data_IF_403949385238
#
_entry.id   IF_403949385238
#
_cell.length_a   1.000
_cell.length_b   1.000
_cell.length_c   1.000
_cell.angle_alpha   90.00
_cell.angle_beta   90.00
_cell.angle_gamma   90.00
#
_symmetry.space_group_name_H-M   'P 1'
#
loop_
_entity.id
_entity.type
_entity.pdbx_description
1 polymer ?
#
# COMPACT_ATOMS: atom_id res chain seq x y z
N UNK A 1 -21.25 -27.21 6.74
CA UNK A 1 -20.15 -26.32 5.65
C UNK A 1 -19.39 -25.29 6.59
N UNK A 2 -17.73 -25.32 6.50
CA UNK A 2 -17.18 -24.25 7.32
C UNK A 2 -17.29 -22.50 6.09
N UNK A 3 -17.22 -21.68 7.05
CA UNK A 3 -17.97 -20.65 6.03
C UNK A 3 -16.51 -20.45 5.55
N UNK A 4 -17.03 -20.19 4.14
CA UNK A 4 -16.07 -19.57 3.07
C UNK A 4 -15.18 -18.44 3.43
N UNK A 5 -13.99 -18.51 3.18
CA UNK A 5 -13.40 -17.28 3.58
C UNK A 5 -13.10 -16.73 1.92
N UNK A 6 -13.01 -15.24 1.92
CA UNK A 6 -12.35 -14.45 0.70
C UNK A 6 -11.03 -13.96 1.09
N UNK A 7 -9.70 -14.14 0.41
CA UNK A 7 -8.98 -13.56 0.44
C UNK A 7 -8.80 -12.23 0.16
N UNK A 8 -8.25 -11.10 0.33
CA UNK A 8 -8.00 -9.71 -0.43
C UNK A 8 -6.10 -9.36 -0.18
N UNK A 9 -5.76 -9.48 -1.18
CA UNK A 9 -4.10 -9.08 -1.04
C UNK A 9 -4.10 -7.26 -1.52
N UNK A 10 -3.98 -6.20 -0.38
CA UNK A 10 -3.79 -5.11 -0.93
C UNK A 10 -3.76 -4.45 0.81
N UNK A 11 -3.14 -3.12 0.80
CA UNK A 11 -3.44 -2.26 2.04
C UNK A 11 -3.75 -1.03 1.63
N UNK A 12 -4.10 -0.55 -0.02
CA UNK A 12 -4.45 0.83 -0.09
C UNK A 12 -5.48 1.07 -0.49
N UNK A 13 -6.27 2.03 -0.55
CA UNK A 13 -7.20 2.66 -0.80
C UNK A 13 -8.06 1.55 -1.79
N UNK A 14 -7.85 1.42 -2.63
CA UNK A 14 -8.50 -0.01 -4.15
C UNK A 14 -9.03 -1.16 -3.18
N UNK A 15 -7.88 -1.97 -2.28
CA UNK A 15 -8.12 -3.01 -0.95
C UNK A 15 -9.35 -2.01 -0.38
N UNK A 16 -9.18 -1.50 0.47
CA UNK A 16 -9.93 -1.11 1.21
C UNK A 16 -11.42 -1.24 0.56
N UNK A 17 -12.05 -0.57 -0.36
CA UNK A 17 -13.03 0.06 -0.99
C UNK A 17 -13.31 -1.65 -1.48
N UNK A 18 -12.29 -2.10 -2.10
CA UNK A 18 -13.14 -3.70 -2.44
C UNK A 18 -13.55 -4.24 -1.41
N UNK A 19 -13.24 -4.53 -0.07
CA UNK A 19 -13.89 -5.22 0.64
C UNK A 19 -14.97 -4.13 1.33
N UNK A 20 -15.18 -2.67 1.23
CA UNK A 20 -16.16 -2.09 1.49
C UNK A 20 -17.22 -2.36 0.71
N UNK A 21 -17.31 -2.72 -0.75
CA UNK A 21 -17.65 -3.00 -1.49
C UNK A 21 -18.63 -4.43 -1.38
N UNK A 22 -17.83 -5.35 -1.42
CA UNK A 22 -17.70 -6.71 -1.27
C UNK A 22 -18.88 -6.93 0.19
N UNK A 23 -18.84 -6.22 1.30
CA UNK A 23 -19.49 -6.47 2.44
C UNK A 23 -21.03 -6.27 2.70
N UNK A 24 -20.93 -5.36 1.63
CA UNK A 24 -22.42 -4.70 1.19
C UNK A 24 -23.43 -5.72 0.35
N UNK A 25 -22.68 -6.65 -0.34
CA UNK A 25 -23.25 -8.07 -0.63
C UNK A 25 -23.33 -9.00 -0.23
N UNK A 26 -22.06 -9.04 0.68
CA UNK A 26 -21.63 -10.33 1.52
C UNK A 26 -21.52 -10.52 2.86
N UNK A 27 -22.37 -10.27 4.05
CA UNK A 27 -22.00 -9.91 5.66
C UNK A 27 -22.02 -11.17 6.33
N UNK A 28 -22.01 -12.67 5.73
CA UNK A 28 -21.43 -13.55 6.66
C UNK A 28 -19.91 -14.40 6.02
N UNK A 29 -20.26 -14.20 4.89
CA UNK A 29 -18.51 -14.43 4.66
C UNK A 29 -17.18 -13.85 5.49
N UNK A 30 -16.66 -14.53 5.92
CA UNK A 30 -14.89 -14.75 6.58
C UNK A 30 -14.49 -13.46 5.35
N UNK A 31 -13.36 -12.35 5.56
CA UNK A 31 -12.80 -11.65 4.63
C UNK A 31 -10.99 -11.28 5.53
N UNK A 32 -10.41 -12.04 4.42
CA UNK A 32 -9.03 -11.53 5.22
C UNK A 32 -8.52 -10.69 4.51
N UNK A 33 -8.24 -9.95 5.06
CA UNK A 33 -7.06 -8.56 4.25
C UNK A 33 -5.80 -8.99 4.54
N UNK A 34 -5.09 -9.04 3.37
CA UNK A 34 -3.80 -9.07 3.49
C UNK A 34 -2.84 -7.88 3.20
N UNK A 35 -2.24 -7.36 4.23
CA UNK A 35 -1.40 -6.14 3.67
C UNK A 35 -0.25 -5.87 3.93
N UNK A 36 0.38 -5.30 3.28
CA UNK A 36 2.04 -5.02 3.67
C UNK A 36 2.48 -4.38 4.94
N UNK A 37 1.54 -3.71 5.46
CA UNK A 37 1.83 -2.71 6.71
C UNK A 37 0.48 -2.49 6.95
N UNK A 38 0.26 -1.94 8.79
CA UNK A 38 -0.71 -2.02 9.55
C UNK A 38 -1.33 -0.29 8.54
N UNK A 39 -0.89 -0.16 7.98
CA UNK A 39 -1.04 1.53 7.66
C UNK A 39 -2.22 1.35 6.27
N UNK A 40 -2.93 1.67 6.79
CA UNK A 40 -4.38 0.74 5.68
C UNK A 40 -5.35 1.86 4.62
N UNK A 41 -5.46 1.94 3.94
CA UNK A 41 -6.13 2.97 3.15
C UNK A 41 -5.51 4.15 2.57
N UNK A 42 -4.47 3.85 2.44
CA UNK A 42 -4.19 4.85 1.99
C UNK A 42 -3.52 5.33 0.50
N UNK A 43 -3.36 6.37 0.13
CA UNK A 43 -3.75 6.71 -1.54
C UNK A 43 -2.19 6.58 -1.70
N UNK A 44 -1.42 6.02 -2.69
CA UNK A 44 -0.45 6.15 -3.47
C UNK A 44 0.24 7.35 -3.97
N UNK A 45 -0.95 7.87 -4.58
CA UNK A 45 -0.97 9.24 -5.56
C UNK A 45 -0.89 10.39 -3.80
N UNK A 46 -1.13 10.16 -2.71
CA UNK A 46 -0.60 11.45 -1.66
C UNK A 46 0.81 10.96 -1.22
N UNK A 47 1.25 9.83 -1.29
CA UNK A 47 2.85 9.51 -1.15
C UNK A 47 3.90 10.74 -0.99
N UNK A 48 4.20 10.74 -2.16
CA UNK A 48 4.72 12.39 -2.58
C UNK A 48 4.53 13.54 -1.96
N UNK A 49 3.42 14.09 -1.54
CA UNK A 49 3.15 15.14 -1.26
C UNK A 49 3.61 15.32 0.29
N UNK A 50 2.48 14.12 1.02
CA UNK A 50 2.98 13.79 2.34
C UNK A 50 4.57 13.35 3.08
N UNK A 51 5.52 13.58 2.07
CA UNK A 51 6.81 13.08 2.13
C UNK A 51 7.18 14.46 2.09
N UNK A 52 6.81 15.48 1.19
CA UNK A 52 7.65 16.86 1.53
C UNK A 52 6.72 17.53 2.84
N UNK A 53 5.75 17.54 3.23
CA UNK A 53 5.22 18.00 4.18
C UNK A 53 3.87 18.79 3.70
N UNK A 54 3.34 18.70 2.51
CA UNK A 54 2.73 19.00 1.65
C UNK A 54 0.84 19.10 2.17
N UNK A 55 1.09 18.18 2.33
CA UNK A 55 -0.85 17.01 3.08
C UNK A 55 -0.03 16.41 4.77
N UNK A 56 -0.75 16.47 5.82
CA UNK A 56 -0.70 16.13 6.86
C UNK A 56 -1.39 14.45 7.02
N UNK A 57 -2.25 14.12 5.93
CA UNK A 57 -2.98 13.02 5.50
C UNK A 57 -2.48 12.28 4.37
N UNK A 58 -2.33 10.82 4.43
CA UNK A 58 -2.64 9.87 3.18
C UNK A 58 -3.45 9.48 2.71
N UNK A 59 -4.81 9.46 3.60
CA UNK A 59 -6.18 8.73 3.38
C UNK A 59 -7.16 9.95 2.62
N UNK A 60 -7.93 9.59 2.34
CA UNK A 60 -9.00 10.37 0.64
C UNK A 60 -10.32 10.15 1.46
N UNK A 61 -10.73 8.93 2.50
CA UNK A 61 -12.25 8.76 2.72
C UNK A 61 -12.53 9.12 4.30
N UNK A 62 -13.13 9.36 4.84
CA UNK A 62 -14.13 9.13 6.56
C UNK A 62 -13.00 7.96 7.15
N UNK A 63 -13.31 8.48 8.28
CA UNK A 63 -12.54 7.32 9.14
C UNK A 63 -13.73 5.99 9.37
N UNK A 64 -15.07 6.33 9.05
CA UNK A 64 -16.03 5.08 9.22
C UNK A 64 -15.87 4.68 8.08
N UNK A 65 -15.42 4.69 6.43
CA UNK A 65 -14.76 3.66 5.80
C UNK A 65 -13.75 2.54 6.13
N UNK A 66 -13.01 3.64 7.26
CA UNK A 66 -11.93 2.28 7.39
C UNK A 66 -12.32 1.31 8.40
N UNK A 67 -13.23 1.85 9.57
CA UNK A 67 -14.02 1.00 10.47
C UNK A 67 -14.38 -0.52 10.06
N UNK A 68 -14.70 -0.19 8.70
CA UNK A 68 -15.22 -0.87 7.78
C UNK A 68 -13.99 -2.45 7.88
N UNK A 69 -13.34 -2.22 7.69
CA UNK A 69 -11.92 -2.71 8.02
C UNK A 69 -11.68 -3.44 9.27
N UNK A 70 -12.11 -3.09 10.42
CA UNK A 70 -12.28 -3.62 11.59
C UNK A 70 -12.76 -4.68 11.36
N UNK A 71 -14.23 -5.23 10.40
CA UNK A 71 -15.45 -6.07 10.71
C UNK A 71 -14.29 -7.00 9.33
N UNK A 72 -13.19 -6.98 9.35
CA UNK A 72 -12.51 -8.08 8.44
C UNK A 72 -11.20 -8.58 9.53
N UNK A 73 -10.50 -9.83 9.06
CA UNK A 73 -9.21 -10.10 9.60
C UNK A 73 -8.16 -9.59 9.13
N UNK A 74 -7.57 -8.87 9.25
CA UNK A 74 -6.78 -7.82 8.87
C UNK A 74 -5.19 -8.54 9.33
N UNK A 75 -4.21 -9.07 8.30
CA UNK A 75 -2.98 -10.10 8.38
C UNK A 75 -2.19 -9.30 7.99
N UNK A 76 -0.79 -9.62 8.33
CA UNK A 76 0.55 -8.72 7.30
C UNK A 76 0.65 -9.85 6.22
N UNK A 77 1.46 -9.77 5.16
CA UNK A 77 1.99 -10.35 4.34
C UNK A 77 2.76 -11.22 4.50
N UNK A 78 3.59 -11.07 5.47
CA UNK A 78 4.75 -11.89 6.56
C UNK A 78 3.95 -12.81 7.18
N UNK A 79 2.90 -12.78 7.38
CA UNK A 79 2.49 -13.64 8.19
C UNK A 79 1.42 -14.72 7.54
N UNK A 80 1.83 -15.01 6.00
CA UNK A 80 0.44 -16.00 5.12
C UNK A 80 1.77 -16.65 4.40
N UNK A 81 1.24 -18.15 4.12
CA UNK A 81 1.80 -18.77 3.21
C UNK A 81 0.56 -18.97 2.09
N UNK A 82 0.53 -19.28 0.63
CA UNK A 82 -0.17 -19.24 -0.19
C UNK A 82 0.05 -21.01 -0.34
N UNK A 83 -0.94 -21.68 -0.01
CA UNK A 83 -0.68 -23.60 -0.56
C UNK A 83 -1.82 -23.32 -1.44
N UNK A 84 -1.42 -23.09 -2.71
CA UNK A 84 -2.93 -23.32 -4.09
C UNK A 84 -3.46 -22.54 -4.12
N UNK A 85 -4.70 -22.75 -4.15
CA UNK A 85 -5.79 -21.70 -4.61
C UNK A 85 -7.02 -22.04 -3.39
N UNK A 86 -6.99 -22.78 -2.89
CA UNK A 86 -8.26 -23.02 -1.82
C UNK A 86 -8.10 -23.01 -0.98
N UNK A 87 -6.74 -22.80 0.04
CA UNK A 87 -6.23 -22.03 1.01
C UNK A 87 -5.06 -21.43 1.25
N UNK A 88 -5.18 -21.09 2.51
CA UNK A 88 -3.97 -19.92 3.18
C UNK A 88 -3.57 -20.18 4.57
N UNK A 89 -2.22 -20.48 4.54
CA UNK A 89 -1.96 -20.68 6.08
C UNK A 89 -1.59 -19.39 6.72
N UNK A 90 -1.76 -19.23 7.98
CA UNK A 90 -1.59 -17.67 8.66
C UNK A 90 -1.26 -17.84 10.03
N UNK A 91 -0.12 -17.95 9.86
CA UNK A 91 0.83 -18.14 11.82
C UNK A 91 0.16 -19.51 11.80
N UNK A 92 0.68 -20.42 10.78
CA UNK A 92 0.15 -22.19 10.98
C UNK A 92 -1.11 -22.58 11.11
N UNK A 93 -2.36 -21.89 11.00
CA UNK A 93 -3.23 -21.85 11.09
C UNK A 93 -3.91 -21.90 9.57
N UNK A 94 -4.40 -23.26 9.16
CA UNK A 94 -4.99 -23.40 7.64
C UNK A 94 -6.37 -22.86 7.53
N UNK A 95 -6.15 -21.86 6.79
CA UNK A 95 -7.70 -21.37 6.41
C UNK A 95 -7.92 -21.75 4.68
N UNK A 96 -9.24 -22.21 4.83
CA UNK A 96 -10.01 -22.41 3.41
C UNK A 96 -10.50 -21.21 2.54
N UNK A 97 -9.83 -21.24 1.74
CA UNK A 97 -10.60 -19.65 1.11
C UNK A 97 -11.64 -20.47 -0.65
N UNK A 98 -12.34 -19.55 -0.62
CA UNK A 98 -13.13 -19.98 -1.83
C UNK A 98 -12.73 -18.69 -2.27
N UNK A 99 -12.54 -18.23 -2.42
CA UNK A 99 -11.88 -16.63 -3.72
C UNK A 99 -10.50 -16.07 -3.36
N UNK A 100 -9.73 -15.96 -4.31
CA UNK A 100 -8.76 -14.97 -3.67
C UNK A 100 -8.86 -13.76 -5.07
N UNK A 101 -8.67 -12.51 -4.33
CA UNK A 101 -9.05 -11.82 -4.88
C UNK A 101 -7.51 -10.44 -4.61
N UNK A 102 -6.89 -10.53 -5.69
CA UNK A 102 -5.61 -9.19 -5.57
C UNK A 102 -5.57 -8.36 -6.36
N UNK A 103 -6.21 -7.10 -4.87
CA UNK A 103 -6.16 -5.53 -5.05
C UNK A 103 -5.11 -5.01 -5.45
N UNK A 104 -3.85 -5.07 -6.44
CA UNK A 104 -3.26 -4.14 -7.08
C UNK A 104 -2.13 -3.82 -6.23
N UNK A 105 -0.84 -3.56 -6.88
CA UNK A 105 0.47 -3.19 -6.57
C UNK A 105 1.23 -3.65 -5.34
N UNK A 106 1.51 -5.02 -5.87
CA UNK A 106 2.26 -5.61 -5.67
C UNK A 106 3.40 -5.33 -6.35
N UNK A 107 4.37 -4.14 -6.32
CA UNK A 107 5.79 -3.91 -6.93
C UNK A 107 6.67 -4.36 -5.49
N UNK A 108 7.73 -4.99 -5.86
CA UNK A 108 9.12 -5.51 -5.14
C UNK A 108 10.05 -4.77 -4.44
N UNK A 109 10.39 -5.16 -3.65
CA UNK A 109 11.40 -4.42 -2.64
C UNK A 109 12.87 -5.21 -3.35
N UNK A 110 14.07 -4.85 -3.59
CA UNK A 110 14.74 -4.91 -2.95
C UNK A 110 15.17 -3.70 -2.67
N UNK A 111 15.62 -3.05 -1.49
CA UNK A 111 16.30 -2.33 -1.16
C UNK A 111 17.87 -1.87 -1.67
N UNK A 112 18.40 -1.22 -2.13
CA UNK A 112 19.39 -0.89 -2.17
C UNK A 112 19.47 0.51 -1.01
N UNK A 113 20.53 0.35 -0.25
CA UNK A 113 21.16 1.45 0.97
C UNK A 113 20.90 3.22 0.02
N UNK A 114 20.94 3.22 -1.12
CA UNK A 114 20.52 4.48 -1.88
C UNK A 114 19.51 4.75 -2.36
N UNK A 115 18.60 3.47 -2.69
CA UNK A 115 17.59 4.24 -3.51
C UNK A 115 16.36 3.09 -2.83
N UNK A 116 15.91 4.57 -2.43
CA UNK A 116 14.34 4.33 -1.94
C UNK A 116 12.89 4.39 -2.84
N UNK A 117 12.50 3.18 -2.71
CA UNK A 117 11.27 2.94 -3.10
C UNK A 117 9.77 3.52 -2.62
N UNK A 118 9.78 4.92 -3.32
CA UNK A 118 7.83 5.61 -2.67
C UNK A 118 6.83 4.63 -3.28
N UNK A 119 6.50 3.64 -2.30
CA UNK A 119 5.22 2.60 -2.74
C UNK A 119 4.82 2.27 -1.14
N UNK A 120 4.66 3.19 -0.33
CA UNK A 120 3.93 3.13 1.10
C UNK A 120 4.24 4.19 2.16
N UNK A 121 3.10 3.93 3.20
CA UNK A 121 3.66 5.10 4.52
C UNK A 121 5.04 5.08 4.67
N UNK A 122 5.38 4.16 5.02
CA UNK A 122 6.90 4.11 5.55
C UNK A 122 7.58 4.51 4.84
N UNK A 123 7.54 4.28 3.35
CA UNK A 123 8.78 4.58 2.75
C UNK A 123 8.53 6.35 2.29
N UNK A 124 7.30 6.79 2.32
CA UNK A 124 6.72 8.29 2.41
C UNK A 124 7.41 8.98 3.95
N UNK A 125 7.38 8.55 5.16
CA UNK A 125 8.15 8.62 6.17
C UNK A 125 9.39 8.91 6.28
N UNK A 126 9.88 7.59 6.06
CA UNK A 126 11.51 7.66 4.92
C UNK A 126 12.16 8.69 4.62
N UNK A 127 11.37 8.82 3.26
CA UNK A 127 11.75 10.09 2.41
C UNK A 127 11.53 11.57 3.24
N UNK A 128 10.46 11.36 4.25
CA UNK A 128 10.70 12.62 4.59
C UNK A 128 11.49 13.01 5.78
N UNK A 129 12.03 12.31 7.21
CA UNK A 129 12.93 12.11 8.27
C UNK A 129 14.42 12.56 7.12
N UNK A 130 14.46 11.78 5.82
CA UNK A 130 15.59 12.08 5.02
C UNK A 130 15.86 13.83 5.06
N UNK A 131 14.53 13.78 4.29
CA UNK A 131 14.22 15.38 3.64
C UNK A 131 14.80 17.05 4.84
N UNK A 132 13.90 16.11 6.08
CA UNK A 132 13.97 17.06 7.59
C UNK A 132 15.43 16.73 7.94
N UNK A 133 15.90 15.82 7.87
CA UNK A 133 17.25 15.99 8.02
C UNK A 133 18.57 16.69 7.18
N UNK A 134 18.13 17.68 6.13
CA UNK A 134 18.55 18.27 5.42
C UNK A 134 19.47 17.20 4.35
N UNK A 135 18.58 16.48 3.05
CA UNK A 135 18.83 15.86 2.19
C UNK A 135 18.48 17.14 1.03
N UNK A 136 19.27 17.43 0.22
CA UNK A 136 18.89 18.43 -0.43
C UNK A 136 19.38 18.10 -2.29
N UNK A 137 19.50 16.68 -2.44
CA UNK A 137 19.56 16.10 -4.05
C UNK A 137 19.48 14.54 -3.92
N UNK A 138 18.50 14.91 -4.62
CA UNK A 138 17.56 13.90 -5.06
C UNK A 138 17.41 13.65 -6.41
N UNK A 139 18.05 12.36 -6.58
CA UNK A 139 17.76 11.61 -7.60
C UNK A 139 16.32 10.66 -8.00
N UNK A 140 15.65 11.43 -9.30
CA UNK A 140 14.13 10.71 -9.26
C UNK A 140 14.23 9.81 -10.31
N UNK A 141 14.37 8.42 -10.03
CA UNK A 141 14.34 7.38 -11.43
C UNK A 141 12.76 6.60 -11.38
N UNK A 142 12.73 6.86 -13.08
CA UNK A 142 11.26 6.72 -12.78
C UNK A 142 10.97 6.96 -14.99
N UNK A 143 9.29 5.95 -15.19
CA UNK A 143 8.73 7.12 -16.30
C UNK A 143 8.11 8.00 -15.50
N UNK A 144 6.50 8.04 -16.44
CA UNK A 144 6.07 9.11 -16.16
C UNK A 144 5.32 8.96 -14.49
N UNK A 145 5.23 7.70 -13.67
CA UNK A 145 4.28 7.71 -12.59
C UNK A 145 5.19 8.37 -11.49
N UNK A 146 6.55 8.84 -11.67
CA UNK A 146 7.28 9.50 -10.64
C UNK A 146 7.18 11.53 -10.84
N UNK A 147 6.32 11.60 -12.04
CA UNK A 147 6.22 12.96 -11.85
C UNK A 147 5.80 14.05 -10.28
N UNK A 148 5.07 12.89 -10.19
CA UNK A 148 4.07 13.49 -8.84
C UNK A 148 4.92 13.95 -7.63
N UNK A 149 6.39 13.53 -7.59
CA UNK A 149 7.17 12.99 -6.63
C UNK A 149 8.33 14.13 -7.11
N UNK A 150 8.63 14.36 -8.13
CA UNK A 150 8.80 15.77 -9.27
C UNK A 150 8.20 17.32 -8.49
N UNK A 151 6.88 17.34 -8.44
CA UNK A 151 6.47 18.28 -8.48
C UNK A 151 6.62 18.55 -6.96
N UNK A 152 6.13 17.46 -6.59
CA UNK A 152 6.21 17.52 -4.76
C UNK A 152 7.33 18.25 -4.31
N UNK A 153 8.60 17.91 -4.69
CA UNK A 153 10.24 18.37 -4.26
C UNK A 153 10.41 19.56 -4.77
N UNK A 154 9.96 20.30 -6.11
CA UNK A 154 9.99 21.63 -6.51
C UNK A 154 9.21 22.78 -5.68
N UNK A 155 7.78 21.95 -5.30
CA UNK A 155 7.34 23.26 -4.65
C UNK A 155 8.05 23.36 -2.99
N UNK A 156 8.52 22.76 -2.79
CA UNK A 156 9.21 22.64 -1.23
C UNK A 156 11.01 23.15 -1.57
N UNK A 157 11.40 23.52 -2.65
CA UNK A 157 12.60 24.54 -3.19
C UNK A 157 13.37 23.26 -3.04
N UNK A 158 13.27 22.10 -3.58
CA UNK A 158 14.53 20.64 -3.85
C UNK A 158 13.97 20.94 -5.45
N UNK A 159 15.71 20.76 -5.85
CA UNK A 159 15.75 20.81 -7.51
C UNK A 159 16.19 18.72 -7.56
N UNK A 160 14.72 18.37 -8.16
CA UNK A 160 15.55 17.08 -8.19
C UNK A 160 16.36 17.00 -10.01
N UNK A 161 17.34 15.90 -9.86
CA UNK A 161 17.51 15.59 -11.41
C UNK A 161 16.35 14.15 -11.53
N UNK A 162 15.35 14.51 -12.29
CA UNK A 162 14.71 13.81 -13.02
C UNK A 162 15.33 12.68 -14.10
N UNK A 163 15.36 11.40 -14.02
CA UNK A 163 15.84 10.38 -14.73
C UNK A 163 14.89 9.66 -15.64
N UNK A 164 14.39 10.04 -17.02
CA UNK A 164 13.08 9.27 -17.27
C UNK A 164 14.31 7.77 -17.71
N UNK A 165 13.07 6.91 -17.57
CA UNK A 165 13.59 5.62 -17.72
C UNK A 165 13.40 5.07 -19.30
N UNK A 166 14.43 5.32 -20.51
CA UNK A 166 14.25 4.32 -21.55
C UNK A 166 13.70 2.57 -21.26
N UNK A 167 12.77 2.07 -21.53
CA UNK A 167 12.82 1.10 -21.84
C UNK A 167 13.99 0.35 -22.27
N UNK A 168 14.37 -0.43 -21.23
CA UNK A 168 15.27 -1.28 -22.04
C UNK A 168 14.83 -2.54 -21.94
#
# INVERSE_FOLDING_TARGET
MEPSALLVMGDDVAACLLVHAYRKFDRKSRVILVARTRDLGYSHRLLPYYSVGLTTSLRMFSQQLLELVDTVRVVLLDEIELVGMDRVIIRGEVNPLSRLVIAGWLAPHPYRRQVLHLSNPQSAEELRDLLEAGLRSVVVLEGLGALPLVDALVRVGIRPIFVLGSKG
#
